data_IF_738270770674
#
_entry.id   IF_738270770674
#
_cell.length_a   1.000
_cell.length_b   1.000
_cell.length_c   1.000
_cell.angle_alpha   90.00
_cell.angle_beta   90.00
_cell.angle_gamma   90.00
#
_symmetry.space_group_name_H-M   'P 1'
#
loop_
_entity.id
_entity.type
_entity.pdbx_description
1 polymer ?
#
# COMPACT_ATOMS: atom_id res chain seq x y z
N UNK A 1 11.72 0.81 -14.91
CA UNK A 1 11.30 1.55 -16.08
C UNK A 1 9.91 0.94 -15.94
N UNK A 2 8.46 2.23 -15.91
CA UNK A 2 7.05 2.35 -15.49
C UNK A 2 6.57 2.09 -14.22
N UNK A 3 7.30 2.45 -13.17
CA UNK A 3 6.14 3.47 -12.34
C UNK A 3 5.34 4.14 -12.49
N UNK A 4 5.65 5.03 -13.13
CA UNK A 4 4.22 6.36 -13.13
C UNK A 4 3.48 5.71 -14.12
N UNK A 5 3.75 5.08 -14.88
CA UNK A 5 2.47 4.53 -15.82
C UNK A 5 1.71 3.60 -15.16
N UNK A 6 2.19 3.08 -13.87
CA UNK A 6 1.68 1.84 -13.20
C UNK A 6 0.90 3.19 -11.80
N UNK A 7 1.37 3.81 -11.78
CA UNK A 7 0.60 4.52 -10.72
C UNK A 7 -0.60 5.51 -11.36
N UNK A 8 -0.19 5.97 -12.83
CA UNK A 8 -1.75 6.52 -13.12
C UNK A 8 -2.70 5.60 -13.80
N UNK A 9 -2.01 4.61 -14.31
CA UNK A 9 -3.11 3.47 -14.11
C UNK A 9 -4.17 2.87 -12.82
N UNK A 10 -3.15 2.85 -12.11
CA UNK A 10 -4.26 2.83 -10.98
C UNK A 10 -5.17 3.67 -9.97
N UNK A 11 -5.01 4.95 -10.45
CA UNK A 11 -5.61 6.48 -10.30
C UNK A 11 -7.14 5.96 -11.11
N UNK A 12 -6.92 5.59 -12.26
CA UNK A 12 -8.23 5.75 -13.36
C UNK A 12 -9.22 4.52 -12.65
N UNK A 13 -10.42 5.18 -12.29
CA UNK A 13 -11.40 4.04 -11.64
C UNK A 13 -12.30 3.36 -13.24
N UNK A 14 -12.58 4.20 -14.37
CA UNK A 14 -13.14 3.91 -14.74
C UNK A 14 -13.07 2.82 -16.49
N UNK A 15 -13.30 2.24 -17.16
CA UNK A 15 -13.13 2.18 -18.22
C UNK A 15 -11.37 1.11 -18.19
N UNK A 16 -10.88 0.51 -17.36
CA UNK A 16 -10.23 -0.52 -17.14
C UNK A 16 -10.14 -1.46 -16.87
N UNK A 17 -9.61 -2.78 -17.43
CA UNK A 17 -9.65 -4.29 -16.59
C UNK A 17 -8.80 -4.20 -15.71
N UNK A 18 -9.72 -4.67 -14.23
CA UNK A 18 -9.18 -4.96 -13.15
C UNK A 18 -8.08 -6.11 -13.25
N UNK A 19 -6.67 -6.04 -12.85
CA UNK A 19 -5.76 -7.08 -12.80
C UNK A 19 -5.04 -7.45 -11.35
N UNK A 20 -5.13 -6.09 -11.04
CA UNK A 20 -3.74 -6.20 -9.23
C UNK A 20 -5.19 -6.00 -8.33
N UNK A 21 -4.52 -6.46 -7.37
CA UNK A 21 -5.22 -6.47 -5.93
C UNK A 21 -5.75 -5.47 -5.50
N UNK A 22 -4.78 -3.92 -5.70
CA UNK A 22 -5.14 -3.05 -5.72
C UNK A 22 -6.33 -2.07 -6.48
N UNK A 23 -6.22 -2.48 -7.50
CA UNK A 23 -7.31 -2.05 -8.79
C UNK A 23 -8.68 -2.32 -8.62
N UNK A 24 -9.04 -3.43 -7.64
CA UNK A 24 -10.31 -4.22 -7.21
C UNK A 24 -10.69 -3.21 -6.02
N UNK A 25 -9.63 -2.42 -4.89
CA UNK A 25 -9.79 -1.79 -3.95
C UNK A 25 -10.21 -0.05 -4.09
N UNK A 26 -9.24 0.26 -4.93
CA UNK A 26 -9.09 1.36 -5.63
C UNK A 26 -10.84 1.48 -6.12
N UNK A 27 -11.45 0.55 -6.71
CA UNK A 27 -12.72 0.70 -7.84
C UNK A 27 -13.91 0.55 -7.46
N UNK A 28 -14.03 0.75 -5.64
CA UNK A 28 -15.04 0.52 -4.62
C UNK A 28 -15.10 1.97 -4.51
N UNK A 29 -16.94 2.36 -4.61
CA UNK A 29 -17.13 3.85 -4.45
C UNK A 29 -16.46 4.42 -2.98
N UNK A 30 -16.50 3.18 -2.18
CA UNK A 30 -16.27 4.14 -0.68
C UNK A 30 -14.73 4.42 -0.59
N UNK A 31 -13.80 3.85 -1.64
CA UNK A 31 -12.35 4.09 -1.61
C UNK A 31 -12.09 5.22 -2.52
N UNK A 32 -11.25 6.28 -1.18
CA UNK A 32 -10.55 7.67 -1.96
C UNK A 32 -9.25 7.14 -1.65
N UNK A 33 -8.22 7.60 -2.91
CA UNK A 33 -6.69 7.95 -2.72
C UNK A 33 -6.21 9.11 -1.81
N UNK A 34 -5.79 9.07 -1.31
CA UNK A 34 -5.05 10.15 -0.22
C UNK A 34 -4.29 10.33 -0.71
N UNK A 35 -2.88 9.63 -0.38
CA UNK A 35 -1.39 9.90 -1.02
C UNK A 35 -0.94 8.39 -2.20
N UNK A 36 0.38 8.92 -2.62
CA UNK A 36 1.01 7.86 -3.10
C UNK A 36 2.69 7.96 -2.78
N UNK A 37 3.23 7.22 -2.38
CA UNK A 37 4.53 7.79 -2.06
C UNK A 37 5.78 6.48 -2.83
N UNK A 38 6.18 7.26 -3.14
CA UNK A 38 7.59 6.33 -4.11
C UNK A 38 8.85 6.63 -3.48
N UNK A 39 9.38 5.49 -3.45
CA UNK A 39 10.82 5.32 -2.97
C UNK A 39 11.26 5.02 -3.83
N UNK A 40 12.19 5.77 -4.64
CA UNK A 40 13.51 5.79 -5.77
C UNK A 40 14.53 5.30 -5.17
N UNK A 41 15.39 5.49 -4.17
CA UNK A 41 16.43 5.33 -3.77
C UNK A 41 17.04 4.22 -2.57
N UNK A 42 15.37 3.93 -1.71
CA UNK A 42 15.54 3.25 -0.29
C UNK A 42 16.62 1.82 -0.63
N UNK A 43 16.92 2.23 0.53
CA UNK A 43 17.90 1.31 1.50
C UNK A 43 16.74 0.06 2.52
N UNK A 44 15.27 0.87 1.97
CA UNK A 44 14.36 0.28 2.44
C UNK A 44 13.22 -0.24 1.70
N UNK A 45 12.94 -2.04 1.41
CA UNK A 45 12.13 -2.04 0.39
C UNK A 45 11.03 -1.91 1.27
N UNK A 46 9.43 -2.76 0.26
CA UNK A 46 8.51 -2.83 0.34
C UNK A 46 8.12 -3.93 2.24
N UNK A 47 9.19 -4.52 2.25
CA UNK A 47 8.91 -5.56 2.88
C UNK A 47 9.40 -5.08 4.30
N UNK A 48 10.42 -4.14 4.32
CA UNK A 48 10.88 -3.31 5.47
C UNK A 48 9.97 -2.37 6.04
N UNK A 49 9.33 -1.86 5.44
CA UNK A 49 8.25 -0.39 5.15
C UNK A 49 7.30 -1.30 6.20
N UNK A 50 6.95 -2.55 5.44
CA UNK A 50 5.39 -2.92 6.25
C UNK A 50 5.43 -3.55 7.22
N UNK A 51 6.30 -4.13 8.04
CA UNK A 51 6.85 -4.09 9.12
C UNK A 51 6.98 -2.78 10.19
N UNK A 52 7.94 -1.66 9.74
CA UNK A 52 7.58 -0.87 9.92
C UNK A 52 6.23 -0.14 10.70
N UNK A 53 5.63 -0.52 9.49
CA UNK A 53 4.42 -0.03 9.99
C UNK A 53 2.88 -0.53 10.41
N UNK A 54 3.77 -1.97 10.20
CA UNK A 54 2.37 -2.92 11.55
C UNK A 54 3.09 -2.79 12.83
N UNK A 55 4.02 -2.03 13.22
CA UNK A 55 4.59 -1.82 14.95
C UNK A 55 3.45 -0.41 15.39
N UNK A 56 3.13 0.19 14.09
CA UNK A 56 2.05 1.53 14.93
C UNK A 56 1.09 1.28 15.66
N UNK A 57 0.93 1.68 16.57
CA UNK A 57 -0.54 1.93 17.07
C UNK A 57 -1.50 1.65 16.79
N UNK A 58 -2.58 0.74 16.74
CA UNK A 58 -3.76 0.17 16.06
C UNK A 58 -3.75 -0.30 14.41
N UNK A 59 -2.44 -0.45 14.01
CA UNK A 59 -2.20 -1.42 12.93
C UNK A 59 -2.48 -2.41 12.79
N UNK A 60 -3.02 -3.25 12.22
CA UNK A 60 -3.47 -4.44 12.10
C UNK A 60 -3.58 -4.92 10.86
N UNK A 61 -3.53 -6.59 10.29
CA UNK A 61 -3.62 -7.01 9.28
C UNK A 61 -5.33 -7.43 9.00
N UNK A 62 -5.85 -6.72 8.49
CA UNK A 62 -7.09 -7.25 7.96
C UNK A 62 -7.60 -8.38 6.91
N UNK A 63 -6.54 -8.71 6.39
CA UNK A 63 -6.80 -9.60 4.77
C UNK A 63 -5.38 -10.33 4.61
N UNK A 64 -5.19 -11.51 5.55
CA UNK A 64 -4.13 -12.35 5.09
C UNK A 64 -3.81 -12.85 3.98
N UNK A 65 -2.46 -12.39 3.44
CA UNK A 65 -1.66 -12.72 2.25
C UNK A 65 -2.17 -11.56 1.17
N UNK A 66 -2.94 -10.64 1.43
CA UNK A 66 -3.10 -9.72 0.82
C UNK A 66 -1.87 -8.91 -0.27
N UNK A 67 -1.74 -8.85 -1.70
CA UNK A 67 -0.80 -8.23 -1.58
C UNK A 67 0.79 -8.85 -1.83
N UNK A 68 0.88 -10.23 -0.61
CA UNK A 68 2.03 -10.73 -0.41
C UNK A 68 2.38 -12.25 -0.65
N UNK A 69 1.60 -12.18 -2.15
CA UNK A 69 1.98 -13.95 -2.84
C UNK A 69 3.02 -13.81 -3.42
N UNK A 70 3.78 -13.32 -3.42
CA UNK A 70 5.18 -13.28 -4.21
C UNK A 70 6.46 -13.06 -3.03
N UNK A 71 5.57 -12.41 -1.99
CA UNK A 71 6.55 -12.09 -0.36
C UNK A 71 7.51 -13.29 -0.32
N UNK A 72 8.74 -13.42 -0.41
CA UNK A 72 9.70 -14.30 0.37
C UNK A 72 10.32 -13.87 1.31
N UNK A 73 9.59 -12.67 2.16
CA UNK A 73 10.31 -12.44 3.70
C UNK A 73 9.34 -13.17 4.56
N UNK A 74 8.04 -13.50 4.44
CA UNK A 74 7.11 -13.84 5.16
C UNK A 74 6.17 -12.66 5.71
N UNK A 75 5.78 -12.02 4.61
CA UNK A 75 4.87 -10.76 5.34
C UNK A 75 3.19 -11.01 4.99
N UNK A 76 3.27 -11.35 6.22
CA UNK A 76 1.27 -11.76 6.62
C UNK A 76 0.23 -10.92 5.97
N UNK A 77 0.64 -9.97 5.27
CA UNK A 77 -0.18 -9.12 4.23
C UNK A 77 0.82 -7.93 3.62
N UNK A 78 0.57 -7.46 2.39
CA UNK A 78 1.07 -5.90 2.58
C UNK A 78 -0.06 -4.79 2.59
N UNK A 79 -1.60 -5.35 2.54
CA UNK A 79 -2.52 -4.17 2.96
C UNK A 79 -2.56 -4.28 4.32
N UNK A 80 -2.42 -2.72 4.92
CA UNK A 80 -2.17 -2.81 6.40
C UNK A 80 -3.69 -1.78 6.34
N UNK A 81 -3.89 -2.52 7.57
CA UNK A 81 -5.23 -1.08 8.22
C UNK A 81 -4.39 0.04 9.74
N UNK A 82 -4.45 1.15 9.32
CA UNK A 82 -4.25 1.82 10.31
C UNK A 82 -6.00 2.65 10.83
N UNK A 83 -5.53 2.60 12.78
CA UNK A 83 -7.05 3.39 12.79
C UNK A 83 -6.34 4.91 12.89
N UNK A 84 -5.23 4.84 13.15
CA UNK A 84 -4.47 6.52 13.54
C UNK A 84 -4.08 6.91 12.13
N UNK A 85 -4.64 7.73 11.65
CA UNK A 85 -4.35 8.62 10.43
C UNK A 85 -2.98 9.65 10.76
N UNK A 86 -2.91 10.12 12.20
CA UNK A 86 -1.95 11.15 12.65
C UNK A 86 -0.83 10.47 12.34
N UNK A 87 -0.91 9.19 13.15
CA UNK A 87 0.40 8.73 13.33
C UNK A 87 0.83 8.41 12.35
N UNK A 88 0.67 7.63 11.28
CA UNK A 88 0.27 7.29 9.65
C UNK A 88 1.64 8.24 8.58
N UNK A 89 0.87 9.74 8.77
CA UNK A 89 1.36 10.57 8.46
C UNK A 89 2.25 11.21 8.76
N UNK A 90 2.38 10.96 9.73
CA UNK A 90 4.08 11.58 10.57
C UNK A 90 5.57 10.57 10.32
N UNK A 91 4.68 9.09 10.54
CA UNK A 91 5.61 8.51 10.08
C UNK A 91 6.45 8.50 8.70
N UNK A 92 5.11 8.94 7.46
CA UNK A 92 5.82 9.17 6.41
C UNK A 92 6.27 10.65 6.01
N UNK A 93 5.85 11.26 6.53
CA UNK A 93 6.61 12.77 7.04
C UNK A 93 8.12 12.91 7.11
N UNK A 94 8.39 11.60 8.10
CA UNK A 94 10.33 11.59 8.69
C UNK A 94 11.03 10.55 7.16
N UNK A 95 10.36 10.34 6.24
CA UNK A 95 11.17 9.26 5.59
C UNK A 95 11.19 10.14 4.49
#
# INVERSE_FOLDING_TARGET
>A
KNLISRIERHKRKNNKKLRWHIDYLLNCQYAKLENVFTFENSKSDECSLNKEILKLNGAKVIVKGFGSSDCKKGCPAHLIFVNNKTSFTFFFKRK
#
